data_IF_675262967839
#
_entry.id   IF_675262967839
#
_cell.length_a   1.000
_cell.length_b   1.000
_cell.length_c   1.000
_cell.angle_alpha   90.00
_cell.angle_beta   90.00
_cell.angle_gamma   90.00
#
_symmetry.space_group_name_H-M   'P 1'
#
loop_
_entity.id
_entity.type
_entity.pdbx_description
1 polymer ?
#
# COMPACT_ATOMS: atom_id res chain seq x y z
N UNK A 1 22.28 26.41 24.04
CA UNK A 1 21.21 28.04 23.38
C UNK A 1 21.12 28.11 22.13
N UNK A 2 19.52 28.31 21.61
CA UNK A 2 19.71 28.28 20.13
C UNK A 2 18.97 30.00 20.21
N UNK A 3 19.53 30.58 18.63
CA UNK A 3 19.67 31.84 18.35
C UNK A 3 17.90 31.77 17.81
N UNK A 4 17.36 33.23 18.63
CA UNK A 4 16.22 33.66 18.53
C UNK A 4 15.75 34.15 17.02
N UNK A 5 16.92 34.62 16.22
CA UNK A 5 16.79 35.40 15.02
C UNK A 5 16.90 34.09 13.62
N UNK A 6 17.66 33.14 14.05
CA UNK A 6 17.60 32.42 12.85
C UNK A 6 17.12 30.87 13.19
N UNK A 7 16.95 30.73 14.67
CA UNK A 7 16.81 29.56 14.66
C UNK A 7 18.08 28.03 15.18
N UNK A 8 18.91 28.91 14.68
CA UNK A 8 20.10 27.55 15.13
C UNK A 8 20.36 27.90 16.75
N UNK A 9 20.65 26.37 16.87
CA UNK A 9 21.47 25.96 18.01
C UNK A 9 22.51 26.15 18.00
N UNK A 10 23.02 26.81 19.28
CA UNK A 10 24.69 27.18 19.50
C UNK A 10 24.88 25.69 19.92
N UNK A 11 25.98 24.84 19.27
CA UNK A 11 26.40 23.42 19.74
C UNK A 11 27.65 22.85 18.64
N UNK A 12 28.47 22.06 19.10
CA UNK A 12 29.67 21.79 18.35
C UNK A 12 29.10 21.37 16.72
N UNK A 13 30.01 21.49 15.57
CA UNK A 13 30.05 21.13 14.76
C UNK A 13 29.44 20.00 14.21
N UNK A 14 30.39 19.24 14.99
CA UNK A 14 29.66 17.73 14.83
C UNK A 14 29.04 17.11 14.76
N UNK A 15 27.87 17.63 15.50
CA UNK A 15 26.37 17.36 15.61
C UNK A 15 25.51 17.28 13.99
N UNK A 16 26.13 17.93 13.55
CA UNK A 16 25.48 18.04 11.63
C UNK A 16 25.62 16.93 10.88
N UNK A 17 26.23 15.85 11.13
CA UNK A 17 26.80 14.65 10.96
C UNK A 17 26.05 13.14 11.26
N UNK A 18 25.63 13.58 12.57
CA UNK A 18 24.25 12.75 13.58
C UNK A 18 23.26 13.23 13.41
N UNK A 19 22.39 14.32 12.92
CA UNK A 19 21.28 14.73 13.02
C UNK A 19 20.58 14.59 11.74
N UNK A 20 19.29 13.47 11.64
CA UNK A 20 18.88 13.44 10.57
C UNK A 20 17.96 14.50 10.21
N UNK A 21 17.23 14.49 9.11
CA UNK A 21 16.26 15.57 8.69
C UNK A 21 15.26 14.36 8.31
N UNK A 22 13.73 14.75 7.80
CA UNK A 22 13.12 14.14 6.72
C UNK A 22 12.31 15.28 6.07
N UNK A 23 11.19 14.83 4.63
CA UNK A 23 10.89 15.27 4.16
C UNK A 23 9.26 14.17 4.11
N UNK A 24 8.19 15.50 4.83
CA UNK A 24 6.88 15.13 4.90
C UNK A 24 6.44 15.12 3.16
N UNK A 25 5.95 13.66 2.38
CA UNK A 25 5.56 13.36 1.12
C UNK A 25 3.75 13.57 1.43
N UNK A 26 3.90 14.10 0.42
CA UNK A 26 2.37 14.21 -0.26
C UNK A 26 1.87 13.67 -0.46
N UNK A 27 2.42 12.16 -1.11
CA UNK A 27 1.43 10.95 -0.90
C UNK A 27 2.80 9.70 -0.47
N UNK A 28 1.46 8.70 -0.20
CA UNK A 28 3.09 7.71 -0.21
C UNK A 28 3.42 7.34 -1.09
N UNK A 29 4.45 6.79 -0.69
CA UNK A 29 5.31 5.69 -2.13
C UNK A 29 5.95 4.31 -1.66
N UNK A 30 5.35 3.51 -2.57
CA UNK A 30 6.39 2.00 -2.06
C UNK A 30 7.70 1.87 -1.71
N UNK A 31 8.64 1.65 -1.05
CA UNK A 31 9.77 1.48 -1.02
C UNK A 31 10.26 0.05 -1.53
N UNK A 32 11.30 1.05 -2.72
CA UNK A 32 12.00 -0.14 -3.87
C UNK A 32 12.27 -1.46 -3.59
N UNK A 33 13.02 -0.90 -2.35
CA UNK A 33 13.48 -2.54 -1.82
C UNK A 33 12.43 -3.76 -1.07
N UNK A 34 11.42 -3.40 -1.08
CA UNK A 34 10.30 -4.70 -0.84
C UNK A 34 9.26 -4.91 -1.78
N UNK A 35 9.44 -3.86 -2.86
CA UNK A 35 8.58 -3.89 -4.45
C UNK A 35 9.66 -5.04 -5.23
N UNK A 36 10.29 -4.80 -5.43
CA UNK A 36 11.37 -4.69 -6.51
C UNK A 36 12.57 -6.35 -5.92
N UNK A 37 12.70 -6.45 -4.38
CA UNK A 37 13.45 -7.40 -4.12
C UNK A 37 13.23 -8.81 -4.09
N UNK A 38 13.76 -9.85 -4.76
CA UNK A 38 12.77 -11.28 -5.15
C UNK A 38 13.10 -12.21 -3.78
N UNK A 39 11.94 -12.60 -3.62
CA UNK A 39 10.99 -12.75 -3.57
C UNK A 39 9.85 -10.86 -3.16
N UNK A 40 9.44 -10.42 -3.93
CA UNK A 40 8.68 -9.08 -3.43
C UNK A 40 8.02 -9.67 -1.89
N UNK A 41 8.26 -8.64 -1.12
CA UNK A 41 7.83 -8.98 0.36
C UNK A 41 6.30 -8.18 0.29
N UNK A 42 5.68 -7.46 -0.48
CA UNK A 42 4.67 -6.70 -0.37
C UNK A 42 3.76 -7.46 -1.29
N UNK A 43 4.59 -7.88 -2.51
CA UNK A 43 4.13 -8.93 -2.82
C UNK A 43 3.50 -10.29 -1.89
N UNK A 44 4.47 -10.65 -1.64
CA UNK A 44 4.08 -12.03 -0.99
C UNK A 44 3.44 -11.60 0.91
N UNK A 45 3.49 -10.87 1.20
CA UNK A 45 2.15 -10.34 1.83
C UNK A 45 0.63 -10.44 1.46
N UNK A 46 0.17 -9.79 0.15
CA UNK A 46 -0.75 -9.60 -0.30
C UNK A 46 -1.22 -10.71 -0.89
N UNK A 47 -0.42 -11.54 -1.15
CA UNK A 47 -0.78 -12.64 -2.04
C UNK A 47 -0.96 -12.12 -3.49
N UNK A 48 0.09 -11.33 -3.73
CA UNK A 48 -0.30 -10.82 -5.19
C UNK A 48 1.11 -11.02 -6.32
N UNK A 49 0.83 -10.96 -7.43
CA UNK A 49 2.25 -11.36 -8.14
C UNK A 49 2.94 -10.17 -8.44
N UNK A 50 4.45 -10.03 -8.61
CA UNK A 50 5.02 -8.33 -8.45
C UNK A 50 4.19 -7.74 -9.80
N UNK A 51 3.70 -8.29 -10.77
CA UNK A 51 3.59 -7.78 -12.06
C UNK A 51 2.05 -7.61 -11.86
N UNK A 52 1.19 -7.74 -10.87
CA UNK A 52 -0.02 -6.87 -10.46
C UNK A 52 -0.21 -5.96 -9.61
N UNK A 53 1.02 -5.89 -8.54
CA UNK A 53 1.31 -4.98 -7.74
C UNK A 53 2.23 -3.97 -8.69
N UNK A 54 2.93 -4.13 -9.25
CA UNK A 54 3.07 -2.83 -9.98
C UNK A 54 2.21 -2.10 -10.61
N UNK A 55 1.21 -3.17 -11.78
CA UNK A 55 0.30 -2.37 -12.53
C UNK A 55 -0.73 -1.56 -11.42
N UNK A 56 -0.90 -2.07 -10.66
CA UNK A 56 -1.54 -1.07 -9.18
C UNK A 56 -0.94 0.15 -9.05
N UNK A 57 0.47 -0.16 -8.54
CA UNK A 57 1.38 1.23 -8.23
C UNK A 57 2.16 2.50 -9.32
N UNK A 58 1.71 1.38 -10.29
CA UNK A 58 1.90 2.29 -11.93
C UNK A 58 0.69 3.47 -12.22
N UNK A 59 -0.38 3.14 -11.77
CA UNK A 59 -1.49 3.52 -12.09
C UNK A 59 -2.34 3.29 -13.46
N UNK A 60 -1.80 1.63 -14.01
CA UNK A 60 -2.52 0.70 -14.85
C UNK A 60 -3.84 0.19 -14.55
N UNK A 61 -3.85 -0.19 -13.70
CA UNK A 61 -5.16 -0.73 -12.66
C UNK A 61 -5.47 -0.52 -11.58
N UNK A 62 -6.83 -0.51 -11.64
CA UNK A 62 -7.16 -0.15 -10.15
C UNK A 62 -7.84 -2.05 -9.44
N UNK A 63 -7.78 -1.53 -8.00
CA UNK A 63 -7.55 -2.79 -7.35
C UNK A 63 -9.03 -2.57 -6.27
N UNK A 64 -9.22 -3.66 -5.84
CA UNK A 64 -11.01 -3.50 -5.38
C UNK A 64 -10.55 -3.84 -3.82
N UNK A 65 -10.47 -3.10 -2.85
CA UNK A 65 -10.27 -2.59 -1.38
C UNK A 65 -11.55 -2.87 -0.76
N UNK A 66 -12.62 -2.88 -0.93
CA UNK A 66 -13.83 -3.65 -0.09
C UNK A 66 -14.68 -3.86 -0.99
N UNK A 67 -15.03 -4.95 -1.80
CA UNK A 67 -16.55 -5.24 -2.61
C UNK A 67 -17.66 -5.16 -1.85
N UNK A 68 -17.88 -4.81 -0.97
CA UNK A 68 -19.49 -3.99 0.34
C UNK A 68 -19.95 -5.32 -0.72
N UNK A 69 -21.15 -4.70 -1.16
CA UNK A 69 -22.68 -5.12 -2.20
C UNK A 69 -22.49 -5.74 -3.69
N UNK A 70 -20.96 -5.38 -4.19
CA UNK A 70 -20.86 -5.72 -5.37
C UNK A 70 -20.65 -7.61 -5.20
N UNK A 71 -20.53 -7.86 -6.72
CA UNK A 71 -20.36 -9.22 -7.10
C UNK A 71 -18.53 -9.37 -7.34
N UNK A 72 -17.94 -8.46 -7.02
CA UNK A 72 -16.42 -8.40 -7.17
C UNK A 72 -15.90 -9.03 -5.80
N UNK A 73 -14.24 -9.05 -6.13
CA UNK A 73 -13.55 -9.98 -5.13
C UNK A 73 -12.18 -9.02 -4.70
N UNK A 74 -12.28 -9.15 -3.30
CA UNK A 74 -10.61 -8.17 -2.46
C UNK A 74 -9.87 -8.31 -2.84
N UNK A 75 -9.06 -7.75 -3.75
CA UNK A 75 -7.87 -7.83 -4.76
C UNK A 75 -8.36 -7.86 -5.88
N UNK A 76 -9.41 -8.20 -6.78
CA UNK A 76 -9.36 -8.01 -7.97
C UNK A 76 -9.03 -6.94 -8.41
N UNK A 77 -8.03 -6.67 -9.99
CA UNK A 77 -7.80 -6.01 -10.72
C UNK A 77 -8.65 -5.43 -11.90
N UNK A 78 -8.86 -4.47 -11.84
CA UNK A 78 -9.53 -3.96 -13.12
C UNK A 78 -8.48 -3.10 -13.59
N UNK A 79 -9.32 -3.02 -15.24
CA UNK A 79 -8.56 -2.00 -16.06
C UNK A 79 -9.48 -0.37 -15.77
N UNK A 80 -9.23 0.44 -16.28
CA UNK A 80 -9.97 1.46 -16.15
C UNK A 80 -10.90 1.56 -16.99
N UNK A 81 -11.48 0.84 -17.63
CA UNK A 81 -13.01 0.49 -18.69
C UNK A 81 -13.65 -0.59 -17.72
N UNK A 82 -12.92 -1.47 -17.30
CA UNK A 82 -13.74 -2.13 -16.25
C UNK A 82 -14.63 -1.80 -14.96
N UNK A 83 -13.42 -1.03 -14.07
CA UNK A 83 -13.89 -0.20 -13.56
C UNK A 83 -14.86 1.21 -13.69
N UNK A 84 -15.22 1.77 -14.54
CA UNK A 84 -16.33 2.24 -14.93
C UNK A 84 -17.56 2.01 -15.41
N UNK A 85 -17.52 0.17 -15.77
CA UNK A 85 -18.55 -0.31 -16.11
C UNK A 85 -19.16 -0.93 -14.87
N UNK A 86 -18.30 -1.24 -13.99
CA UNK A 86 -18.60 -1.68 -12.77
C UNK A 86 -19.44 -0.62 -11.78
N UNK A 87 -18.80 0.58 -11.83
CA UNK A 87 -19.75 2.02 -11.23
C UNK A 87 -20.71 2.11 -11.91
N UNK A 88 -21.13 1.81 -13.53
CA UNK A 88 -22.32 2.53 -13.86
C UNK A 88 -23.79 1.11 -13.61
N UNK A 89 -23.05 -0.14 -13.52
CA UNK A 89 -23.51 -1.61 -13.32
C UNK A 89 -24.11 -1.74 -11.99
N UNK A 90 -23.13 -1.49 -11.13
CA UNK A 90 -23.21 -1.43 -9.45
C UNK A 90 -23.73 -0.28 -8.98
N UNK A 91 -23.33 0.74 -9.29
CA UNK A 91 -23.25 1.88 -8.55
C UNK A 91 -21.64 2.20 -7.54
N UNK A 92 -21.33 3.54 -7.45
CA UNK A 92 -20.61 3.91 -7.02
C UNK A 92 -20.00 4.17 -5.53
N UNK A 93 -21.01 3.70 -4.56
CA UNK A 93 -21.38 3.36 -3.68
C UNK A 93 -21.15 1.60 -3.09
N UNK A 94 -21.49 1.19 -4.36
CA UNK A 94 -21.21 -0.01 -3.90
C UNK A 94 -20.06 -1.39 -3.84
N UNK A 95 -18.96 -0.42 -3.98
CA UNK A 95 -17.87 -1.23 -3.90
C UNK A 95 -16.85 -0.16 -3.79
N UNK A 96 -15.61 0.02 -2.93
CA UNK A 96 -14.43 0.50 -3.08
C UNK A 96 -12.96 0.21 -3.90
N UNK A 97 -13.02 0.75 -4.69
CA UNK A 97 -11.17 0.77 -5.30
C UNK A 97 -10.68 1.47 -5.30
N UNK A 98 -8.99 1.14 -5.21
CA UNK A 98 -7.84 2.37 -5.23
C UNK A 98 -6.97 2.16 -5.98
N UNK A 99 -6.00 2.99 -6.27
CA UNK A 99 -5.20 2.81 -7.38
C UNK A 99 -3.69 3.35 -6.95
N UNK A 100 -2.88 3.02 -7.13
CA UNK A 100 -1.41 3.59 -6.61
C UNK A 100 -1.02 2.96 -5.18
N UNK A 101 0.11 3.95 -4.57
CA UNK A 101 0.72 3.33 -3.24
C UNK A 101 -0.59 3.83 -1.98
N UNK A 102 -1.84 4.38 -2.42
CA UNK A 102 -2.27 4.50 -1.34
C UNK A 102 -3.06 3.56 -1.08
N UNK A 103 -3.98 2.81 -2.72
CA UNK A 103 -4.31 1.75 -2.28
C UNK A 103 -3.81 0.44 -1.46
N UNK A 104 -2.03 -0.03 -1.96
CA UNK A 104 -1.43 -0.81 -1.42
C UNK A 104 -1.38 -0.22 -0.19
N UNK A 105 -1.28 0.62 0.31
CA UNK A 105 -1.45 0.86 1.91
C UNK A 105 -2.52 0.42 2.67
N UNK A 106 -3.52 0.91 2.09
CA UNK A 106 -4.97 0.23 2.90
C UNK A 106 -5.02 -0.98 3.15
N UNK A 107 -5.09 -1.88 1.91
CA UNK A 107 -4.69 -2.87 1.72
C UNK A 107 -3.48 -3.68 2.66
N UNK A 108 -2.37 -2.76 3.05
CA UNK A 108 -1.44 -3.54 4.03
C UNK A 108 -1.75 -3.35 5.64
N UNK A 109 -2.49 -2.17 5.91
CA UNK A 109 -3.15 -1.60 7.15
C UNK A 109 -4.25 -2.51 7.48
N UNK A 110 -5.00 -3.57 6.57
CA UNK A 110 -5.84 -4.03 7.09
C UNK A 110 -5.85 -5.88 7.34
N UNK A 111 -4.47 -5.90 6.33
CA UNK A 111 -3.64 -7.34 6.96
C UNK A 111 -3.85 -7.38 8.08
N UNK A 112 -4.82 -8.40 8.99
CA UNK A 112 -4.38 -9.06 10.35
C UNK A 112 -3.70 -10.17 10.16
N UNK A 113 -2.62 -10.28 10.56
CA UNK A 113 -1.07 -11.22 10.56
C UNK A 113 -1.57 -12.49 11.67
N UNK A 114 -2.44 -12.05 12.77
CA UNK A 114 -2.87 -13.31 13.79
C UNK A 114 -3.76 -14.16 13.11
N UNK A 115 -5.00 -13.67 12.45
CA UNK A 115 -5.55 -14.75 11.79
C UNK A 115 -5.63 -15.29 10.72
N UNK A 116 -4.44 -14.67 9.81
CA UNK A 116 -4.01 -15.09 8.53
C UNK A 116 -3.19 -16.25 9.06
N UNK A 117 -2.17 -15.79 10.38
CA UNK A 117 -1.56 -17.55 10.72
C UNK A 117 -2.05 -17.84 10.73
N UNK A 118 -3.10 -18.29 11.79
CA UNK A 118 -4.18 -19.43 11.90
C UNK A 118 -4.67 -19.84 10.64
N UNK A 119 -5.66 -19.23 9.69
CA UNK A 119 -6.06 -19.90 8.60
C UNK A 119 -5.01 -20.39 7.76
N UNK A 120 -3.49 -19.61 7.64
CA UNK A 120 -2.72 -20.72 6.85
C UNK A 120 -2.31 -21.75 7.54
N UNK A 121 -2.11 -22.27 8.92
CA UNK A 121 -2.29 -23.26 9.57
C UNK A 121 -3.15 -24.41 9.54
N UNK A 122 -4.15 -23.90 9.73
CA UNK A 122 -5.50 -25.05 9.50
C UNK A 122 -5.86 -25.46 7.76
N UNK A 123 -5.21 -24.34 6.80
CA UNK A 123 -5.26 -25.14 5.79
C UNK A 123 -3.88 -25.82 5.02
N UNK A 124 -2.52 -25.66 6.12
CA UNK A 124 -1.46 -26.61 6.02
C UNK A 124 -2.05 -27.93 6.55
N UNK A 125 -2.50 -27.83 7.35
CA UNK A 125 -3.29 -29.30 7.81
C UNK A 125 -4.09 -30.10 7.43
N UNK A 126 -5.21 -29.16 6.43
CA UNK A 126 -6.37 -30.12 5.99
C UNK A 126 -5.58 -30.81 4.67
N UNK A 127 -4.31 -30.06 4.09
CA UNK A 127 -3.33 -30.13 2.85
C UNK A 127 -2.28 -31.90 2.68
#
# INVERSE_FOLDING_TARGET
VICEKCGVEVTLTKVRRERMGHIELAAPVAHIWFLKSLPSRIGLLLDMTLKDLERVLYFENFIVLDPMLSPLEKGQLLTEEEYFDAQDEHGEDNFVAGIGAEAVRVMLEELNLEELREELRVGIAEA
#
